data_IF_959159915120
#
_entry.id   IF_959159915120
#
_cell.length_a   1.000
_cell.length_b   1.000
_cell.length_c   1.000
_cell.angle_alpha   90.00
_cell.angle_beta   90.00
_cell.angle_gamma   90.00
#
_symmetry.space_group_name_H-M   'P 1'
#
loop_
_entity.id
_entity.type
_entity.pdbx_description
1 polymer ?
#
# COMPACT_ATOMS: atom_id res chain seq x y z
N UNK A 1 -4.40 19.12 -34.07
CA UNK A 1 -3.47 19.26 -32.79
C UNK A 1 -3.91 19.50 -31.81
N UNK A 2 -4.17 18.84 -31.23
CA UNK A 2 -4.30 19.05 -29.55
C UNK A 2 -3.48 17.66 -29.14
N UNK A 3 -2.32 18.60 -28.34
CA UNK A 3 -1.24 16.96 -27.74
C UNK A 3 -1.50 16.41 -26.63
N UNK A 4 -1.86 16.09 -26.46
CA UNK A 4 -2.03 14.85 -25.25
C UNK A 4 -0.45 14.98 -24.39
N UNK A 5 -0.58 15.37 -23.35
CA UNK A 5 0.37 14.87 -22.41
C UNK A 5 0.56 13.49 -22.16
N UNK A 6 1.34 13.03 -22.73
CA UNK A 6 1.71 11.60 -22.37
C UNK A 6 1.73 11.12 -20.14
N UNK A 7 1.00 11.59 -19.60
CA UNK A 7 1.68 11.56 -17.71
C UNK A 7 2.34 9.96 -17.87
N UNK A 8 3.45 9.46 -17.14
CA UNK A 8 4.21 8.83 -17.06
C UNK A 8 3.38 8.59 -15.59
N UNK A 9 2.62 7.77 -15.87
CA UNK A 9 1.68 6.71 -14.40
C UNK A 9 3.13 5.56 -13.53
N UNK A 10 3.05 6.18 -13.01
CA UNK A 10 4.24 5.30 -11.88
C UNK A 10 3.76 4.36 -11.32
N UNK A 11 3.26 3.06 -12.01
CA UNK A 11 2.56 1.99 -11.70
C UNK A 11 2.52 2.45 -9.99
N UNK A 12 1.35 2.31 -9.20
CA UNK A 12 0.97 1.87 -8.09
C UNK A 12 0.16 0.64 -7.80
N UNK A 13 1.20 -0.26 -7.23
CA UNK A 13 0.18 -1.54 -6.97
C UNK A 13 -0.13 -1.22 -5.16
N UNK A 14 -1.51 -1.99 -5.06
CA UNK A 14 -2.13 -1.68 -3.85
C UNK A 14 -1.32 -2.97 -3.32
N UNK A 15 -1.19 -3.00 -1.69
CA UNK A 15 -0.43 -4.04 -1.00
C UNK A 15 -1.78 -4.24 0.50
N UNK A 16 -1.50 -5.41 0.59
CA UNK A 16 -2.80 -5.26 2.06
C UNK A 16 -2.20 -6.91 2.71
N UNK A 17 -2.43 -6.08 4.28
CA UNK A 17 -1.94 -7.31 5.40
C UNK A 17 -3.28 -7.78 6.41
N UNK A 18 -3.08 -9.02 6.63
CA UNK A 18 -3.94 -9.45 8.05
C UNK A 18 -3.61 -10.04 9.40
N UNK A 19 -4.09 -9.68 9.92
CA UNK A 19 -4.09 -10.58 11.56
C UNK A 19 -4.68 -10.19 12.28
N UNK A 20 -5.95 -10.99 13.02
CA UNK A 20 -6.69 -10.70 14.34
C UNK A 20 -5.66 -10.87 15.84
N UNK A 21 -5.94 -10.21 17.11
CA UNK A 21 -5.68 -10.98 17.86
C UNK A 21 -6.65 -10.24 19.02
N UNK A 22 -6.77 -11.12 20.43
CA UNK A 22 -7.40 -10.94 21.43
C UNK A 22 -7.27 -10.24 22.76
N UNK A 23 -8.11 -9.47 23.38
CA UNK A 23 -7.82 -8.33 24.79
C UNK A 23 -7.35 -9.27 25.95
N UNK A 24 -6.98 -8.37 26.90
CA UNK A 24 -6.63 -8.04 28.46
C UNK A 24 -6.36 -7.08 28.54
N UNK A 25 -6.96 -5.52 29.08
CA UNK A 25 -6.57 -4.45 29.83
C UNK A 25 -6.66 -4.58 31.48
N UNK A 26 -5.89 -3.52 31.95
CA UNK A 26 -6.01 -3.11 33.36
C UNK A 26 -4.71 -2.23 33.82
N UNK A 27 -4.83 -0.91 34.39
CA UNK A 27 -5.50 0.33 34.52
C UNK A 27 -4.64 1.48 35.47
N UNK A 28 -5.46 2.58 35.58
CA UNK A 28 -4.68 3.40 35.70
C UNK A 28 -4.37 4.49 37.55
N UNK A 29 -3.37 5.54 37.44
CA UNK A 29 -3.16 6.45 37.59
C UNK A 29 -3.89 6.28 39.30
N UNK A 30 -2.96 7.69 40.22
CA UNK A 30 -3.19 8.96 40.40
C UNK A 30 -2.03 10.27 40.60
N UNK A 31 -2.28 10.92 39.92
CA UNK A 31 -1.84 12.21 40.54
C UNK A 31 -1.82 13.58 41.98
N UNK A 32 -1.56 14.24 42.20
CA UNK A 32 -1.27 15.22 43.58
C UNK A 32 -0.04 15.68 43.65
N UNK A 33 0.29 17.33 43.57
CA UNK A 33 -0.73 17.95 43.87
C UNK A 33 -0.03 19.01 44.19
N UNK A 34 -0.90 20.62 43.67
CA UNK A 34 -0.22 21.65 44.19
C UNK A 34 0.74 22.56 44.84
N UNK A 35 1.20 23.81 44.51
CA UNK A 35 0.91 25.48 44.44
C UNK A 35 2.00 26.31 43.78
N UNK A 36 1.61 27.39 43.43
CA UNK A 36 1.77 29.02 43.25
C UNK A 36 1.97 29.68 44.67
N UNK A 37 2.40 30.88 44.99
CA UNK A 37 2.82 31.93 44.62
C UNK A 37 4.52 32.17 44.51
N UNK A 38 5.10 33.43 43.64
CA UNK A 38 4.84 34.73 44.33
C UNK A 38 5.85 35.29 43.16
N UNK A 39 5.90 36.82 43.01
CA UNK A 39 6.91 37.67 41.76
C UNK A 39 7.50 38.66 42.42
N UNK A 40 8.77 38.68 42.16
CA UNK A 40 9.64 39.75 42.30
C UNK A 40 10.22 39.95 41.27
N UNK A 41 10.29 41.35 41.26
CA UNK A 41 12.10 41.95 40.19
C UNK A 41 11.60 41.62 38.75
N UNK A 42 11.68 42.41 37.92
CA UNK A 42 12.11 42.99 36.19
C UNK A 42 13.42 43.56 36.44
N UNK A 43 14.26 42.72 36.69
CA UNK A 43 15.87 42.81 35.71
C UNK A 43 16.08 42.70 34.52
N UNK A 44 16.70 44.00 33.97
CA UNK A 44 16.90 44.04 32.57
C UNK A 44 18.05 43.58 31.94
N UNK A 45 18.11 42.23 31.84
CA UNK A 45 19.60 41.69 31.43
C UNK A 45 19.18 41.01 29.91
N UNK A 46 20.70 41.13 28.94
CA UNK A 46 21.16 40.87 27.87
C UNK A 46 20.39 39.16 27.69
N UNK A 47 19.37 38.60 27.52
CA UNK A 47 19.65 37.68 26.69
C UNK A 47 19.25 37.71 25.30
N UNK A 48 20.36 37.61 24.44
CA UNK A 48 20.32 36.81 23.43
C UNK A 48 19.60 35.67 22.88
N UNK A 49 17.75 35.93 22.66
CA UNK A 49 17.79 34.85 22.33
C UNK A 49 17.75 33.78 21.88
N UNK A 50 18.68 32.85 22.76
CA UNK A 50 18.37 31.53 22.56
C UNK A 50 17.23 31.23 22.21
N UNK A 51 16.47 30.61 21.00
CA UNK A 51 15.51 29.79 20.35
C UNK A 51 15.25 28.91 21.31
N UNK A 52 14.15 28.78 21.89
CA UNK A 52 13.86 27.11 22.31
C UNK A 52 14.55 26.20 21.62
N UNK A 53 15.11 25.42 22.58
CA UNK A 53 16.03 23.92 22.09
C UNK A 53 14.78 23.15 21.53
N UNK A 54 14.53 23.48 20.65
CA UNK A 54 13.00 22.21 19.65
C UNK A 54 13.47 21.50 19.98
N UNK A 55 12.94 20.49 20.31
CA UNK A 55 13.11 18.58 20.50
C UNK A 55 13.37 18.52 19.36
N UNK A 56 14.52 17.78 18.53
CA UNK A 56 14.64 17.23 17.31
C UNK A 56 13.74 16.37 17.38
N UNK A 57 13.23 15.54 18.22
CA UNK A 57 12.22 14.29 17.93
C UNK A 57 11.21 14.71 17.77
N UNK A 58 10.86 15.89 18.78
CA UNK A 58 9.07 16.52 18.41
C UNK A 58 8.89 17.20 16.74
N UNK A 59 10.31 17.78 16.45
CA UNK A 59 10.26 18.28 14.79
C UNK A 59 9.92 16.81 13.27
N UNK A 60 9.92 15.61 14.27
CA UNK A 60 10.40 14.05 13.78
C UNK A 60 9.00 13.74 13.14
N UNK A 61 7.86 14.33 14.18
CA UNK A 61 6.41 13.95 14.18
C UNK A 61 4.99 14.36 14.07
N UNK A 62 4.18 14.05 13.71
CA UNK A 62 3.02 14.36 13.07
C UNK A 62 2.18 13.46 13.04
N UNK A 63 0.82 13.73 14.01
CA UNK A 63 -0.22 12.59 14.13
C UNK A 63 -0.29 11.87 14.74
N UNK A 64 0.58 11.27 15.28
CA UNK A 64 1.14 9.85 16.54
C UNK A 64 2.04 9.49 15.32
N UNK A 65 2.54 9.80 13.50
CA UNK A 65 3.40 9.20 13.41
C UNK A 65 5.21 10.30 13.27
N UNK A 66 5.77 9.30 13.45
CA UNK A 66 7.20 9.73 13.08
C UNK A 66 8.27 9.20 12.05
N UNK A 67 8.91 9.94 11.52
CA UNK A 67 10.19 9.95 10.73
C UNK A 67 11.01 8.42 10.82
N UNK A 68 11.13 7.85 10.46
CA UNK A 68 12.11 6.67 10.82
C UNK A 68 13.40 6.34 9.66
N UNK A 69 13.99 6.68 10.44
CA UNK A 69 15.59 6.94 9.46
C UNK A 69 16.41 5.53 8.75
N UNK A 70 16.10 6.09 7.63
CA UNK A 70 16.75 5.15 6.34
C UNK A 70 18.12 5.34 6.14
N UNK A 71 18.97 4.75 5.77
CA UNK A 71 20.28 4.48 5.15
C UNK A 71 20.73 5.25 3.95
N UNK A 72 21.53 6.29 3.62
CA UNK A 72 21.74 7.22 2.33
C UNK A 72 21.47 6.30 1.36
N UNK A 73 20.98 6.89 0.24
CA UNK A 73 20.36 6.05 -0.91
C UNK A 73 21.21 6.20 -2.08
N UNK A 74 22.48 7.09 -1.92
CA UNK A 74 23.57 7.38 -2.66
C UNK A 74 24.70 5.80 -2.33
N UNK A 75 24.23 5.09 -1.01
CA UNK A 75 25.02 3.84 -0.95
C UNK A 75 24.94 2.49 -1.52
N UNK A 76 23.51 2.98 -2.21
CA UNK A 76 22.82 1.52 -2.90
C UNK A 76 22.68 2.38 -4.65
N UNK A 77 23.50 3.16 -5.59
CA UNK A 77 23.20 3.88 -6.32
C UNK A 77 22.32 4.37 -6.88
N UNK A 78 21.54 5.03 -5.62
CA UNK A 78 20.26 5.76 -5.82
C UNK A 78 20.38 7.05 -5.74
N UNK A 79 19.69 8.37 -6.34
CA UNK A 79 19.54 9.48 -6.17
C UNK A 79 18.95 9.71 -4.92
N UNK A 80 17.65 9.20 -4.85
CA UNK A 80 16.66 9.24 -3.62
C UNK A 80 15.98 7.81 -3.45
N UNK A 81 15.56 6.96 -2.36
CA UNK A 81 14.46 6.19 -2.34
C UNK A 81 13.29 6.69 -2.88
N UNK A 82 12.76 5.39 -3.86
CA UNK A 82 11.62 5.34 -3.92
C UNK A 82 10.88 3.89 -3.48
N UNK A 83 9.88 4.18 -2.46
CA UNK A 83 9.39 2.98 -1.66
C UNK A 83 8.29 2.53 -2.78
N UNK A 84 8.01 1.17 -2.94
CA UNK A 84 7.16 0.84 -3.61
C UNK A 84 6.34 -0.11 -3.07
N UNK A 85 6.54 -0.37 -1.85
CA UNK A 85 5.47 -0.97 -0.67
C UNK A 85 6.18 -1.36 0.57
N UNK A 86 5.34 -1.98 1.84
CA UNK A 86 5.74 -2.26 3.25
C UNK A 86 5.07 -3.47 3.49
N UNK A 87 4.90 -4.34 4.32
CA UNK A 87 4.42 -5.56 4.65
C UNK A 87 5.10 -5.83 5.91
N UNK A 88 4.28 -5.33 7.07
CA UNK A 88 4.43 -5.98 8.75
C UNK A 88 3.82 -7.98 8.20
N UNK A 89 4.64 -8.79 8.70
CA UNK A 89 4.58 -10.09 9.14
C UNK A 89 5.22 -10.34 9.98
N UNK A 90 3.91 -11.19 10.77
CA UNK A 90 4.52 -11.76 12.59
C UNK A 90 5.76 -12.19 12.69
N UNK A 91 5.99 -13.31 11.53
CA UNK A 91 6.78 -14.45 11.52
C UNK A 91 8.36 -13.99 11.64
N UNK A 92 8.46 -12.88 10.47
CA UNK A 92 9.97 -12.40 9.69
C UNK A 92 10.05 -10.92 9.67
N UNK A 93 8.95 -10.32 10.62
CA UNK A 93 9.18 -8.56 10.94
C UNK A 93 8.84 -7.70 9.62
N UNK A 94 9.08 -6.66 9.82
CA UNK A 94 7.88 -5.69 8.59
C UNK A 94 9.61 -5.60 7.79
N UNK A 95 9.04 -5.37 6.26
CA UNK A 95 9.93 -5.04 5.33
C UNK A 95 9.44 -4.44 4.25
N UNK A 96 10.06 -3.96 3.57
CA UNK A 96 9.74 -2.84 2.41
C UNK A 96 10.49 -2.83 1.35
N UNK A 97 10.05 -2.65 0.36
CA UNK A 97 10.69 -2.35 -1.17
C UNK A 97 11.16 -0.91 -1.41
N UNK A 98 12.49 -0.95 -1.51
CA UNK A 98 13.00 0.33 -1.80
C UNK A 98 13.99 0.32 -2.66
N UNK A 99 13.33 1.03 -4.11
CA UNK A 99 13.80 1.71 -5.42
C UNK A 99 14.48 2.86 -5.68
N UNK A 100 15.53 3.03 -6.48
CA UNK A 100 15.59 4.44 -6.91
C UNK A 100 14.59 5.30 -7.48
N UNK A 101 15.67 6.43 -8.10
CA UNK A 101 14.77 7.01 -9.27
C UNK A 101 14.61 6.80 -10.87
N UNK A 102 13.78 7.22 -11.27
CA UNK A 102 13.81 5.92 -13.04
C UNK A 102 15.33 6.85 -13.48
N UNK A 103 15.97 6.13 -13.77
CA UNK A 103 17.32 6.46 -14.57
C UNK A 103 18.73 5.83 -13.48
N UNK A 104 18.60 6.00 -11.93
CA UNK A 104 19.27 5.13 -11.48
C UNK A 104 19.74 4.05 -11.98
N UNK A 105 20.92 3.22 -11.54
CA UNK A 105 21.59 2.08 -11.83
C UNK A 105 21.41 0.88 -11.43
N UNK A 106 20.95 1.07 -9.91
CA UNK A 106 21.35 0.17 -8.80
C UNK A 106 19.71 -0.99 -9.02
N UNK A 107 19.90 -2.04 -8.28
CA UNK A 107 19.00 -2.96 -8.28
C UNK A 107 17.92 -2.50 -6.79
N UNK A 108 16.37 -3.22 -7.15
CA UNK A 108 15.66 -2.40 -5.55
C UNK A 108 16.30 -3.04 -4.64
N UNK A 109 16.01 -2.73 -3.40
CA UNK A 109 16.21 -3.45 -1.87
C UNK A 109 15.29 -3.75 -1.40
N UNK A 110 15.63 -4.76 -0.26
CA UNK A 110 14.25 -5.52 0.43
C UNK A 110 15.20 -4.67 1.84
N UNK A 111 14.51 -3.61 2.30
CA UNK A 111 15.00 -3.35 3.89
C UNK A 111 13.63 -4.05 4.33
N UNK A 112 14.56 -4.02 5.92
CA UNK A 112 13.70 -4.96 6.65
C UNK A 112 13.80 -3.73 8.00
N UNK A 113 12.63 -3.55 8.88
CA UNK A 113 12.52 -2.79 10.21
C UNK A 113 13.13 -3.75 11.12
N UNK A 114 14.48 -2.66 11.91
CA UNK A 114 15.35 -3.71 13.12
C UNK A 114 15.46 -2.51 13.73
N UNK A 115 15.94 -2.68 14.94
CA UNK A 115 16.21 -1.67 16.18
C UNK A 115 15.58 -0.34 16.16
N UNK A 116 14.28 0.16 15.32
CA UNK A 116 13.82 1.07 15.11
C UNK A 116 14.43 2.14 14.07
N UNK A 117 15.27 1.03 12.80
CA UNK A 117 15.57 1.91 12.17
C UNK A 117 15.24 0.57 10.71
N UNK A 118 15.71 1.17 9.63
CA UNK A 118 15.31 0.43 8.43
C UNK A 118 16.58 -0.07 7.68
N UNK A 119 17.10 -1.06 7.75
CA UNK A 119 18.09 -1.85 7.15
C UNK A 119 17.87 -3.04 5.98
N UNK A 120 18.64 -2.38 4.90
CA UNK A 120 18.85 -3.47 3.78
C UNK A 120 19.30 -4.29 4.09
N UNK A 121 18.67 -5.81 3.72
CA UNK A 121 19.19 -7.07 3.98
C UNK A 121 19.28 -7.79 2.74
N UNK A 122 18.86 -7.30 1.62
CA UNK A 122 18.60 -7.97 0.12
C UNK A 122 18.63 -6.82 -0.80
N UNK A 123 19.66 -7.42 -1.62
CA UNK A 123 19.29 -6.60 -3.25
C UNK A 123 19.09 -7.73 -4.44
N UNK A 124 17.44 -8.06 -4.43
CA UNK A 124 17.99 -9.28 -4.95
C UNK A 124 18.16 -8.47 -6.96
N UNK A 125 18.39 -9.77 -7.82
CA UNK A 125 18.81 -9.97 -9.21
C UNK A 125 18.57 -10.71 -9.78
N UNK A 126 18.16 -10.84 -11.33
CA UNK A 126 17.43 -11.92 -11.64
C UNK A 126 18.54 -12.23 -12.63
N UNK A 127 18.55 -13.99 -12.29
CA UNK A 127 20.10 -14.14 -13.26
C UNK A 127 21.13 -14.23 -12.39
N UNK A 128 22.10 -15.18 -13.35
CA UNK A 128 23.62 -15.03 -12.72
C UNK A 128 24.59 -14.86 -13.23
N UNK A 129 25.95 -14.66 -12.46
CA UNK A 129 26.85 -14.58 -12.94
C UNK A 129 26.98 -13.46 -14.13
N UNK A 130 27.33 -13.64 -15.42
CA UNK A 130 27.44 -12.12 -16.23
C UNK A 130 25.89 -11.80 -17.22
N UNK A 131 25.12 -12.74 -16.14
CA UNK A 131 23.60 -12.40 -17.23
C UNK A 131 23.26 -12.24 -15.88
N UNK A 132 23.61 -11.26 -14.95
CA UNK A 132 22.93 -10.79 -13.88
C UNK A 132 22.31 -9.35 -14.46
N UNK A 133 20.82 -9.37 -13.81
CA UNK A 133 19.98 -7.95 -14.57
C UNK A 133 19.61 -7.61 -13.14
N UNK A 134 20.04 -6.05 -13.09
CA UNK A 134 18.90 -5.50 -12.06
C UNK A 134 17.56 -5.71 -11.81
N UNK A 135 16.80 -5.36 -11.49
CA UNK A 135 15.21 -5.24 -11.16
C UNK A 135 14.63 -4.05 -10.26
N UNK A 136 13.39 -3.02 -11.05
CA UNK A 136 12.93 -2.39 -10.21
C UNK A 136 11.53 -3.35 -9.51
N UNK A 137 10.98 -3.09 -8.59
CA UNK A 137 10.01 -4.00 -8.00
C UNK A 137 8.59 -2.69 -7.76
N UNK A 138 7.80 -3.18 -7.88
CA UNK A 138 6.06 -2.68 -8.24
C UNK A 138 5.38 -2.80 -7.06
N UNK A 139 5.21 -4.05 -6.47
CA UNK A 139 4.31 -4.70 -4.96
C UNK A 139 4.82 -5.12 -4.09
N UNK A 140 4.59 -6.06 -3.16
CA UNK A 140 4.75 -6.32 -2.26
C UNK A 140 3.42 -7.03 -1.69
N UNK A 141 3.07 -8.35 -1.43
CA UNK A 141 2.63 -8.75 -0.16
C UNK A 141 3.19 -10.12 0.43
N UNK A 142 2.68 -10.38 1.81
CA UNK A 142 2.65 -11.79 2.59
C UNK A 142 2.00 -11.90 2.68
N UNK A 143 2.06 -13.29 3.43
CA UNK A 143 1.41 -14.53 3.89
C UNK A 143 0.87 -14.28 5.59
N UNK A 144 1.37 -13.87 6.39
CA UNK A 144 1.39 -13.23 7.60
C UNK A 144 2.09 -14.88 8.00
N UNK A 145 2.53 -15.72 7.55
CA UNK A 145 3.22 -16.42 8.07
C UNK A 145 4.41 -16.96 7.43
N UNK A 146 5.37 -15.98 7.04
CA UNK A 146 6.96 -15.63 7.15
C UNK A 146 6.99 -15.74 5.40
N UNK A 147 6.41 -15.40 4.70
CA UNK A 147 6.53 -15.03 3.28
C UNK A 147 5.61 -14.02 2.47
N UNK A 148 7.21 -13.63 1.56
CA UNK A 148 6.99 -12.35 0.54
C UNK A 148 6.80 -13.21 -0.79
N UNK A 149 6.13 -11.88 -1.34
CA UNK A 149 6.43 -12.32 -2.85
C UNK A 149 5.98 -11.00 -3.09
N UNK A 150 7.14 -10.14 -3.72
CA UNK A 150 7.33 -8.82 -4.90
C UNK A 150 7.24 -9.47 -6.21
N UNK A 151 6.46 -8.13 -6.94
CA UNK A 151 6.15 -8.33 -8.30
C UNK A 151 7.49 -6.77 -9.00
N UNK A 152 8.16 -6.97 -10.43
CA UNK A 152 8.55 -5.83 -10.92
C UNK A 152 9.12 -6.41 -12.25
N UNK A 153 10.24 -5.44 -12.16
CA UNK A 153 10.43 -6.02 -13.85
C UNK A 153 12.44 -5.82 -13.75
N UNK A 154 12.86 -6.54 -15.04
CA UNK A 154 14.15 -6.33 -15.10
C UNK A 154 14.23 -5.09 -15.85
N UNK A 155 15.53 -4.54 -15.47
CA UNK A 155 15.71 -2.96 -16.21
C UNK A 155 16.28 -2.77 -17.13
N UNK A 156 16.88 -3.69 -17.73
CA UNK A 156 17.53 -3.72 -18.75
C UNK A 156 17.01 -4.39 -19.90
N UNK A 157 15.15 -5.14 -20.22
CA UNK A 157 14.74 -5.71 -20.81
C UNK A 157 12.87 -5.32 -20.69
N UNK A 158 12.69 -5.14 -19.56
CA UNK A 158 11.33 -5.01 -18.81
C UNK A 158 10.75 -5.95 -18.67
N UNK A 159 11.40 -7.43 -18.56
CA UNK A 159 10.89 -9.00 -18.54
C UNK A 159 10.09 -8.49 -17.04
N UNK A 160 9.17 -9.23 -16.57
CA UNK A 160 7.96 -9.45 -15.55
C UNK A 160 9.49 -10.13 -14.97
N UNK A 161 9.29 -9.72 -13.92
CA UNK A 161 9.86 -10.81 -12.54
C UNK A 161 8.88 -11.30 -10.99
N UNK A 162 8.96 -12.01 -10.81
CA UNK A 162 8.63 -12.21 -9.32
C UNK A 162 10.08 -12.54 -8.18
N UNK A 163 10.05 -11.81 -7.52
CA UNK A 163 10.68 -12.20 -6.02
C UNK A 163 9.89 -12.97 -4.74
N UNK A 164 10.61 -14.10 -4.40
CA UNK A 164 10.29 -14.51 -3.12
C UNK A 164 10.84 -14.84 -2.31
N UNK A 165 10.82 -14.52 -0.94
CA UNK A 165 11.31 -14.72 0.29
C UNK A 165 10.53 -15.56 1.69
N UNK A 166 11.55 -16.00 2.17
CA UNK A 166 11.05 -16.55 3.22
C UNK A 166 11.98 -15.84 4.75
N UNK A 167 11.90 -14.65 4.51
CA UNK A 167 13.11 -13.96 5.64
C UNK A 167 14.25 -14.18 5.68
N UNK A 168 14.72 -15.47 4.97
CA UNK A 168 16.41 -15.53 5.40
C UNK A 168 16.71 -16.29 3.64
N UNK A 169 16.01 -16.08 3.01
CA UNK A 169 16.23 -16.71 1.29
C UNK A 169 15.39 -15.89 0.43
N UNK A 170 16.48 -15.55 -0.65
CA UNK A 170 15.55 -14.28 -1.79
C UNK A 170 15.89 -15.00 -3.16
N UNK A 171 14.89 -15.31 -3.89
CA UNK A 171 14.62 -15.95 -5.05
C UNK A 171 14.23 -14.63 -6.46
N UNK A 172 14.50 -15.16 -7.26
CA UNK A 172 14.15 -14.26 -8.35
C UNK A 172 13.78 -15.08 -9.43
N UNK A 173 12.63 -14.70 -9.91
CA UNK A 173 12.24 -15.57 -11.69
C UNK A 173 11.59 -14.85 -12.34
N UNK A 174 11.62 -15.51 -13.70
CA UNK A 174 10.79 -15.02 -14.42
C UNK A 174 9.18 -15.18 -14.71
N UNK A 175 8.36 -14.35 -15.04
CA UNK A 175 6.69 -14.74 -15.09
C UNK A 175 6.08 -14.10 -16.46
N UNK A 176 5.81 -15.29 -17.31
CA UNK A 176 4.83 -15.49 -18.60
C UNK A 176 4.23 -14.15 -18.76
N UNK A 177 4.07 -12.68 -18.91
CA UNK A 177 3.16 -11.71 -19.32
C UNK A 177 3.37 -10.50 -18.13
N UNK A 178 2.43 -9.56 -17.98
CA UNK A 178 2.72 -8.02 -17.45
C UNK A 178 1.96 -8.39 -16.10
N UNK A 179 2.64 -7.81 -15.30
CA UNK A 179 1.80 -7.49 -13.60
C UNK A 179 2.23 -6.41 -13.28
N UNK A 180 0.42 -6.43 -12.64
CA UNK A 180 0.93 -4.81 -11.84
C UNK A 180 0.53 -5.20 -10.12
N UNK A 181 0.30 -6.03 -9.82
CA UNK A 181 -0.56 -6.27 -8.22
C UNK A 181 -0.40 -7.34 -7.78
N UNK A 182 0.11 -7.41 -6.86
CA UNK A 182 0.09 -9.10 -6.06
C UNK A 182 -0.45 -9.07 -4.64
N UNK A 183 -0.89 -10.29 -4.39
CA UNK A 183 -1.32 -10.15 -3.15
C UNK A 183 -1.35 -11.92 -2.56
N UNK A 184 -1.64 -11.85 -0.95
CA UNK A 184 -0.97 -13.59 -0.46
C UNK A 184 -2.03 -13.92 0.69
N UNK A 185 -2.44 -14.76 0.62
CA UNK A 185 -3.70 -15.18 1.42
C UNK A 185 -3.32 -16.37 2.12
N UNK A 186 -2.70 -16.98 3.65
CA UNK A 186 -2.67 -18.17 3.98
C UNK A 186 -1.32 -18.93 3.00
N UNK A 187 -0.74 -19.74 3.70
CA UNK A 187 0.37 -20.44 3.36
C UNK A 187 0.74 -20.40 2.36
N UNK A 188 1.70 -19.67 1.25
CA UNK A 188 2.30 -19.53 -0.08
C UNK A 188 1.11 -19.39 -0.87
N UNK A 189 -0.14 -18.76 -0.52
CA UNK A 189 -1.24 -19.02 -1.47
C UNK A 189 -1.24 -17.33 -1.90
N UNK A 190 -0.90 -17.11 -2.77
CA UNK A 190 -0.53 -15.95 -3.73
C UNK A 190 -1.43 -15.40 -5.05
N UNK A 191 -1.80 -14.64 -5.50
CA UNK A 191 -2.12 -13.81 -6.63
C UNK A 191 -1.20 -12.76 -6.90
N UNK A 192 -1.61 -12.92 -8.36
CA UNK A 192 -0.77 -11.91 -9.67
C UNK A 192 -1.84 -11.79 -10.07
N UNK A 193 -1.70 -10.39 -10.99
CA UNK A 193 -3.25 -9.54 -11.55
C UNK A 193 -2.10 -8.08 -11.82
N UNK A 194 -2.72 -8.00 -13.78
CA UNK A 194 -1.82 -7.35 -14.53
C UNK A 194 -3.01 -6.51 -15.55
N UNK A 195 -2.39 -6.25 -17.05
CA UNK A 195 -2.74 -5.87 -18.05
C UNK A 195 -3.75 -7.25 -18.83
N UNK A 196 -4.24 -6.78 -19.63
CA UNK A 196 -5.13 -7.56 -20.51
C UNK A 196 -5.74 -8.66 -20.23
N UNK A 197 -6.39 -8.00 -18.66
CA UNK A 197 -7.14 -8.98 -17.94
C UNK A 197 -6.87 -10.28 -17.07
N UNK A 198 -5.06 -10.20 -17.00
CA UNK A 198 -4.31 -11.38 -15.88
C UNK A 198 -4.25 -11.20 -15.00
N UNK A 199 -4.96 -12.60 -14.41
CA UNK A 199 -5.10 -12.98 -13.53
C UNK A 199 -4.69 -14.52 -12.97
N UNK A 200 -3.49 -15.02 -11.77
CA UNK A 200 -3.00 -16.00 -11.85
C UNK A 200 -3.18 -16.20 -10.37
N UNK A 201 -3.28 -17.57 -9.81
CA UNK A 201 -3.06 -17.98 -8.54
C UNK A 201 -2.33 -18.79 -8.59
N UNK A 202 -1.20 -19.24 -7.72
CA UNK A 202 -0.69 -20.32 -7.35
C UNK A 202 -0.69 -20.42 -5.69
N UNK A 203 -0.83 -21.86 -5.58
CA UNK A 203 -1.02 -22.64 -3.78
C UNK A 203 0.21 -23.62 -3.85
N UNK A 204 0.98 -23.25 -2.43
CA UNK A 204 2.28 -23.51 -2.75
C UNK A 204 3.05 -22.31 -3.47
N UNK A 205 2.82 -21.54 -4.16
CA UNK A 205 4.24 -20.26 -4.67
C UNK A 205 5.06 -20.78 -5.28
N UNK A 206 4.60 -21.59 -6.34
CA UNK A 206 5.75 -22.31 -7.35
C UNK A 206 4.88 -22.28 -9.23
N UNK A 207 3.50 -22.91 -9.13
CA UNK A 207 2.79 -23.02 -10.37
C UNK A 207 1.88 -22.23 -10.29
N UNK A 208 1.45 -22.07 -11.21
CA UNK A 208 0.32 -20.49 -11.45
C UNK A 208 -0.73 -21.13 -12.60
N UNK A 209 -1.64 -21.30 -11.60
CA UNK A 209 -2.94 -21.29 -12.63
C UNK A 209 -3.40 -20.16 -13.30
N UNK A 210 -3.85 -20.08 -14.39
CA UNK A 210 -4.50 -18.96 -14.95
C UNK A 210 -5.94 -19.20 -14.69
N UNK A 211 -6.76 -17.61 -14.11
CA UNK A 211 -8.06 -17.17 -14.14
C UNK A 211 -7.92 -16.06 -14.88
N UNK A 212 -7.84 -15.55 -15.74
CA UNK A 212 -7.37 -14.62 -16.39
C UNK A 212 -9.06 -14.30 -16.99
N UNK A 213 -9.74 -12.92 -16.45
CA UNK A 213 -10.66 -12.36 -17.43
C UNK A 213 -10.39 -12.08 -18.71
N UNK A 214 -11.44 -12.82 -19.22
CA UNK A 214 -11.51 -13.15 -21.28
C UNK A 214 -11.81 -11.72 -21.70
N UNK A 215 -12.36 -10.85 -21.01
CA UNK A 215 -12.90 -9.39 -21.86
C UNK A 215 -11.78 -8.55 -22.02
N UNK A 216 -10.54 -8.78 -20.85
CA UNK A 216 -9.53 -8.06 -21.14
C UNK A 216 -9.51 -6.84 -20.30
N UNK A 217 -9.30 -5.91 -20.37
CA UNK A 217 -8.72 -4.60 -19.28
C UNK A 217 -7.64 -4.39 -18.77
N UNK A 218 -7.33 -3.47 -17.67
CA UNK A 218 -5.93 -3.88 -16.84
C UNK A 218 -6.43 -3.63 -15.56
N UNK A 219 -5.60 -4.71 -15.20
CA UNK A 219 -5.86 -4.66 -13.10
C UNK A 219 -4.66 -3.95 -12.56
N UNK A 220 -4.86 -3.36 -12.00
CA UNK A 220 -3.81 -2.56 -10.83
C UNK A 220 -4.31 -3.03 -9.53
N UNK A 221 -5.00 -3.66 -8.62
CA UNK A 221 -4.95 -4.14 -7.48
C UNK A 221 -5.87 -5.29 -7.67
N UNK A 222 -5.20 -6.56 -6.67
CA UNK A 222 -5.91 -7.40 -6.01
C UNK A 222 -5.85 -7.38 -4.59
N UNK A 223 -7.08 -7.63 -4.01
CA UNK A 223 -7.21 -7.77 -1.83
C UNK A 223 -8.21 -8.85 -1.96
N UNK A 224 -8.16 -9.18 -0.71
CA UNK A 224 -9.16 -10.27 -0.73
C UNK A 224 -9.69 -10.30 1.08
N UNK A 225 -10.48 -11.55 1.33
CA UNK A 225 -10.38 -11.92 2.55
C UNK A 225 -10.10 -13.52 3.10
N UNK A 226 -10.01 -14.54 1.65
CA UNK A 226 -9.25 -15.52 1.40
C UNK A 226 -9.22 -16.34 0.12
N UNK A 227 -8.51 -17.19 -0.03
CA UNK A 227 -8.70 -17.74 -1.47
C UNK A 227 -9.56 -17.65 -2.48
N UNK A 228 -11.11 -17.83 -1.62
CA UNK A 228 -12.28 -18.19 -2.05
C UNK A 228 -13.06 -17.07 -2.58
N UNK A 229 -12.76 -15.76 -1.52
CA UNK A 229 -13.17 -14.00 -1.87
C UNK A 229 -11.73 -12.87 -2.08
N UNK A 230 -11.89 -13.49 -3.39
CA UNK A 230 -10.92 -12.61 -3.90
C UNK A 230 -11.60 -11.86 -5.03
N UNK A 231 -10.71 -10.07 -4.95
CA UNK A 231 -11.50 -9.05 -5.57
C UNK A 231 -10.33 -8.80 -6.73
N UNK A 232 -10.53 -8.42 -7.37
CA UNK A 232 -9.67 -7.35 -8.16
C UNK A 232 -10.05 -6.02 -9.04
N UNK A 233 -9.20 -4.99 -9.21
CA UNK A 233 -9.70 -3.42 -9.23
C UNK A 233 -8.71 -3.00 -10.54
N UNK A 234 -9.47 -2.16 -11.01
CA UNK A 234 -9.09 -2.01 -12.69
C UNK A 234 -9.66 -0.99 -13.84
N UNK A 235 -9.12 -1.04 -15.09
CA UNK A 235 -10.08 -0.19 -15.80
C UNK A 235 -10.52 -0.87 -16.99
N UNK A 236 -11.77 -0.97 -17.41
CA UNK A 236 -11.94 -1.93 -18.63
C UNK A 236 -11.52 -1.60 -20.21
N UNK A 237 -11.55 -2.68 -20.60
CA UNK A 237 -10.87 -2.30 -21.89
C UNK A 237 -11.93 -0.86 -22.78
N UNK A 238 -11.02 -0.66 -23.54
CA UNK A 238 -11.70 0.87 -24.38
C UNK A 238 -12.74 0.02 -25.55
N UNK A 239 -14.09 0.52 -25.26
CA UNK A 239 -15.24 0.30 -26.24
C UNK A 239 -15.23 1.21 -27.12
N UNK A 240 -14.96 0.79 -28.89
CA UNK A 240 -15.32 1.91 -29.99
C UNK A 240 -15.99 2.31 -30.03
N UNK A 241 -17.38 1.59 -29.87
CA UNK A 241 -18.80 1.81 -29.76
C UNK A 241 -19.16 2.87 -29.01
N UNK A 242 -18.64 2.97 -27.81
CA UNK A 242 -19.36 4.08 -27.12
C UNK A 242 -18.16 5.08 -26.99
N UNK A 243 -16.98 4.81 -27.17
CA UNK A 243 -15.85 5.56 -26.69
C UNK A 243 -15.60 5.63 -25.39
N UNK A 244 -15.94 5.05 -24.46
CA UNK A 244 -15.50 4.56 -23.46
C UNK A 244 -14.70 3.44 -22.04
N UNK A 245 -14.08 3.47 -21.30
CA UNK A 245 -13.72 2.89 -20.52
C UNK A 245 -13.52 3.40 -18.96
N UNK A 246 -14.24 2.13 -17.96
CA UNK A 246 -14.48 2.52 -16.91
C UNK A 246 -13.78 1.94 -15.72
N UNK A 247 -14.18 2.20 -14.45
CA UNK A 247 -13.66 1.51 -13.13
C UNK A 247 -14.34 0.60 -13.74
N UNK A 248 -13.67 -1.10 -13.18
CA UNK A 248 -14.12 -1.67 -12.96
C UNK A 248 -13.48 -2.85 -11.63
N UNK A 249 -14.75 -3.85 -11.23
CA UNK A 249 -14.24 -4.72 -10.03
C UNK A 249 -14.58 -6.35 -10.31
N UNK A 250 -13.91 -7.41 -10.43
CA UNK A 250 -13.92 -8.51 -10.21
C UNK A 250 -14.10 -9.21 -9.04
N UNK A 251 -14.66 -9.94 -9.07
CA UNK A 251 -15.20 -10.35 -7.72
C UNK A 251 -15.38 -12.40 -7.66
N UNK A 252 -13.91 -12.89 -7.40
CA UNK A 252 -13.94 -14.20 -7.07
C UNK A 252 -14.71 -14.85 -6.24
N UNK A 253 -15.55 -15.52 -6.44
CA UNK A 253 -16.23 -17.23 -5.32
C UNK A 253 -16.25 -18.36 -5.66
N UNK A 254 -17.40 -19.25 -4.81
CA UNK A 254 -17.47 -20.65 -5.00
C UNK A 254 -18.67 -20.51 -6.29
N UNK A 255 -19.13 -21.46 -6.69
CA UNK A 255 -20.31 -21.65 -7.44
C UNK A 255 -21.02 -22.72 -6.42
N UNK A 256 -22.56 -22.74 -6.70
CA UNK A 256 -22.84 -23.94 -6.61
C UNK A 256 -22.50 -25.34 -6.01
N UNK A 257 -21.59 -25.84 -7.03
CA UNK A 257 -20.58 -26.60 -6.99
C UNK A 257 -19.72 -26.95 -6.09
N UNK A 258 -19.14 -25.64 -5.57
CA UNK A 258 -17.81 -25.39 -4.83
C UNK A 258 -16.61 -25.11 -5.96
N UNK A 259 -17.01 -24.54 -7.23
CA UNK A 259 -15.64 -24.40 -8.13
C UNK A 259 -15.74 -22.93 -8.17
N UNK A 260 -14.39 -22.63 -8.41
CA UNK A 260 -14.06 -20.71 -8.30
C UNK A 260 -14.85 -20.36 -9.48
N UNK A 261 -15.45 -18.92 -9.55
CA UNK A 261 -15.91 -18.49 -10.33
C UNK A 261 -15.70 -17.00 -10.20
N UNK A 262 -15.30 -16.32 -11.18
CA UNK A 262 -15.41 -14.69 -11.44
C UNK A 262 -16.50 -14.11 -11.90
N UNK A 263 -17.18 -13.10 -11.45
CA UNK A 263 -17.57 -12.08 -11.73
C UNK A 263 -17.38 -10.42 -11.70
N UNK A 264 -17.54 -10.10 -13.44
CA UNK A 264 -16.90 -8.31 -13.30
C UNK A 264 -18.00 -7.62 -13.49
N UNK A 265 -17.88 -6.40 -12.87
CA UNK A 265 -19.05 -5.18 -12.79
C UNK A 265 -18.01 -3.86 -13.11
N UNK A 266 -18.70 -3.07 -14.03
CA UNK A 266 -18.39 -1.78 -14.53
C UNK A 266 -19.19 -0.63 -13.06
N UNK A 267 -18.10 0.21 -12.80
CA UNK A 267 -18.90 1.07 -11.59
C UNK A 267 -19.20 2.29 -12.51
N UNK A 268 -19.22 2.31 -13.87
CA UNK A 268 -19.60 3.27 -14.16
C UNK A 268 -20.81 4.34 -14.38
N UNK A 269 -21.79 3.43 -13.82
CA UNK A 269 -22.71 4.28 -13.48
C UNK A 269 -22.34 5.17 -11.94
N UNK A 270 -21.63 4.46 -11.04
CA UNK A 270 -21.18 5.10 -9.77
C UNK A 270 -20.07 6.11 -9.85
N UNK A 271 -19.54 6.32 -11.30
CA UNK A 271 -18.43 7.39 -11.57
C UNK A 271 -19.37 8.39 -11.84
N UNK A 272 -20.67 8.40 -13.17
CA UNK A 272 -21.23 9.05 -13.90
C UNK A 272 -22.17 10.17 -12.65
N UNK A 273 -22.59 9.32 -11.46
CA UNK A 273 -23.57 10.17 -10.75
C UNK A 273 -22.61 11.21 -9.71
N UNK A 274 -21.50 11.39 -9.76
CA UNK A 274 -19.89 12.11 -9.13
C UNK A 274 -19.35 13.07 -10.02
N UNK A 275 -18.77 14.10 -9.45
CA UNK A 275 -17.71 14.60 -10.55
C UNK A 275 -16.38 13.66 -11.00
N UNK A 276 -17.12 12.24 -11.23
CA UNK A 276 -16.00 11.38 -11.51
C UNK A 276 -15.68 11.72 -12.86
N UNK A 277 -14.20 11.63 -13.23
CA UNK A 277 -13.90 10.68 -14.67
C UNK A 277 -13.50 9.39 -14.19
N UNK A 278 -13.47 8.54 -15.56
CA UNK A 278 -13.57 6.57 -15.48
C UNK A 278 -12.34 6.63 -15.19
N UNK A 279 -11.82 7.02 -13.96
CA UNK A 279 -10.44 6.70 -12.70
C UNK A 279 -10.65 5.06 -12.58
N UNK A 280 -9.33 4.47 -12.94
CA UNK A 280 -9.02 3.06 -12.64
C UNK A 280 -9.36 2.71 -11.27
N UNK A 281 -10.07 1.78 -10.78
CA UNK A 281 -9.96 1.17 -9.19
C UNK A 281 -8.38 1.10 -9.21
N UNK A 282 -7.29 1.58 -8.52
CA UNK A 282 -5.94 1.21 -8.20
C UNK A 282 -5.69 0.11 -6.72
N UNK A 283 -7.06 0.45 -6.02
CA UNK A 283 -6.85 -0.14 -4.33
C UNK A 283 -7.99 0.04 -3.82
N UNK A 284 -8.30 -1.63 -3.16
CA UNK A 284 -8.89 -1.92 -2.47
C UNK A 284 -8.97 -2.73 -0.98
N UNK A 285 -9.51 -3.01 -0.59
CA UNK A 285 -9.47 -3.89 1.20
C UNK A 285 -10.84 -4.41 1.39
N UNK A 286 -10.47 -6.07 1.98
CA UNK A 286 -11.34 -6.63 2.55
C UNK A 286 -10.98 -6.22 4.00
N UNK A 287 -11.75 -5.48 5.20
CA UNK A 287 -11.44 -5.54 6.42
C UNK A 287 -11.88 -7.07 7.42
N UNK A 288 -10.59 -7.17 8.24
CA UNK A 288 -11.55 -8.81 8.85
C UNK A 288 -12.50 -8.14 9.32
N UNK A 289 -13.41 -9.06 8.92
CA UNK A 289 -15.17 -8.45 9.65
C UNK A 289 -15.59 -8.39 9.13
N UNK A 290 -15.12 -6.85 8.25
CA UNK A 290 -16.07 -6.12 7.43
C UNK A 290 -16.23 -5.95 5.91
N UNK A 291 -17.15 -4.97 5.63
CA UNK A 291 -17.57 -4.81 4.24
C UNK A 291 -16.09 -4.41 3.49
N UNK A 292 -15.98 -5.08 2.05
CA UNK A 292 -14.81 -4.60 1.34
C UNK A 292 -15.20 -3.00 0.99
N UNK A 293 -13.87 -2.31 0.70
CA UNK A 293 -14.19 -1.02 0.31
C UNK A 293 -12.99 -0.97 -1.08
N UNK A 294 -13.61 0.22 -1.93
CA UNK A 294 -12.27 0.56 -2.96
C UNK A 294 -12.69 1.96 -3.65
N UNK A 295 -11.44 2.22 -3.80
CA UNK A 295 -11.22 3.66 -3.78
C UNK A 295 -10.52 4.04 -5.66
N UNK A 296 -11.33 5.28 -5.80
CA UNK A 296 -10.78 6.05 -6.84
C UNK A 296 -10.66 7.25 -6.90
N UNK A 297 -9.73 8.35 -7.51
CA UNK A 297 -10.08 9.85 -7.54
C UNK A 297 -11.44 10.03 -7.66
N UNK A 298 -12.26 10.35 -6.70
CA UNK A 298 -13.18 11.10 -7.00
C UNK A 298 -14.40 10.31 -6.29
N UNK A 299 -13.92 8.80 -5.93
CA UNK A 299 -14.54 7.66 -5.63
C UNK A 299 -14.40 7.18 -4.45
N UNK A 300 -14.97 6.81 -3.44
CA UNK A 300 -14.70 5.81 -2.49
C UNK A 300 -16.24 4.75 -2.69
N UNK A 301 -16.34 3.62 -2.70
CA UNK A 301 -17.02 2.30 -2.45
C UNK A 301 -17.15 1.43 -1.23
N UNK A 302 -18.08 1.21 -0.98
CA UNK A 302 -18.48 -0.10 -0.53
C UNK A 302 -19.21 -1.12 -0.63
N UNK A 303 -19.00 -2.08 -0.41
CA UNK A 303 -19.96 -3.65 -1.01
C UNK A 303 -21.22 -3.70 0.05
N UNK A 304 -22.62 -3.58 -0.52
CA UNK A 304 -23.49 -3.68 0.05
C UNK A 304 -24.09 -4.89 0.60
N UNK A 305 -24.47 -5.07 1.94
CA UNK A 305 -24.65 -6.27 2.29
C UNK A 305 -26.15 -6.87 0.93
N UNK A 306 -26.93 -6.12 0.72
CA UNK A 306 -28.05 -6.35 0.77
C UNK A 306 -28.46 -6.65 -0.84
N UNK A 307 -27.41 -6.42 -1.57
CA UNK A 307 -27.43 -6.57 -2.80
C UNK A 307 -26.63 -7.03 -3.98
N UNK A 308 -26.66 -8.14 -3.20
CA UNK A 308 -25.45 -9.74 -4.16
C UNK A 308 -24.13 -9.14 -4.24
N UNK A 309 -23.43 -10.05 -4.46
CA UNK A 309 -21.68 -10.17 -5.62
C UNK A 309 -21.44 -8.32 -5.26
N UNK A 310 -22.45 -8.01 -6.25
CA UNK A 310 -22.25 -6.84 -7.21
C UNK A 310 -22.78 -5.75 -6.81
N UNK A 311 -23.10 -5.52 -5.27
CA UNK A 311 -23.63 -3.97 -5.13
C UNK A 311 -22.72 -3.07 -4.43
N UNK A 312 -22.11 -2.38 -5.47
CA UNK A 312 -21.41 -1.30 -4.83
C UNK A 312 -22.21 -0.34 -4.71
N UNK A 313 -21.96 0.65 -3.15
CA UNK A 313 -22.69 1.76 -2.99
C UNK A 313 -21.58 2.90 -2.84
N UNK A 314 -21.62 4.20 -3.33
CA UNK A 314 -21.66 5.01 -2.90
C UNK A 314 -20.83 5.91 -1.52
N UNK A 315 -20.26 5.66 -0.82
CA UNK A 315 -19.42 6.42 -0.01
C UNK A 315 -19.30 7.76 0.21
N UNK A 316 -19.90 8.85 1.01
CA UNK A 316 -19.96 10.36 1.06
C UNK A 316 -18.62 10.99 0.86
N UNK A 317 -17.32 10.32 1.31
CA UNK A 317 -16.20 10.14 1.31
C UNK A 317 -15.22 10.69 -0.05
N UNK A 318 -15.30 11.56 -0.70
CA UNK A 318 -14.80 11.29 -2.13
C UNK A 318 -13.42 11.69 -1.98
N UNK A 319 -12.63 11.64 -2.30
CA UNK A 319 -10.76 11.27 -1.68
C UNK A 319 -10.52 11.97 -3.75
N UNK A 320 -9.50 13.52 -3.35
CA UNK A 320 -9.64 14.12 -4.34
C UNK A 320 -7.99 13.78 -5.23
N UNK A 321 -7.87 12.37 -4.73
CA UNK A 321 -5.94 12.25 -4.72
C UNK A 321 -6.62 10.65 -5.05
N UNK A 322 -5.54 9.61 -5.40
CA UNK A 322 -5.19 8.41 -5.30
C UNK A 322 -4.68 7.68 -3.94
N UNK A 323 -5.88 7.11 -3.68
CA UNK A 323 -5.23 5.69 -2.58
C UNK A 323 -4.61 4.71 -2.80
N UNK A 324 -3.33 4.61 -2.95
CA UNK A 324 -2.60 3.80 -3.43
C UNK A 324 -2.56 2.37 -2.81
N UNK A 325 -2.47 2.56 -1.58
CA UNK A 325 -2.95 0.95 -0.75
C UNK A 325 -3.37 1.63 0.54
N UNK A 326 -3.99 -0.07 0.86
CA UNK A 326 -4.89 0.25 1.90
C UNK A 326 -4.57 -0.49 3.36
N UNK A 327 -4.70 -0.85 3.93
CA UNK A 327 -4.99 -1.71 5.16
C UNK A 327 -5.40 -2.06 6.26
N UNK A 328 -6.24 -2.92 6.97
CA UNK A 328 -7.25 -2.78 7.69
C UNK A 328 -7.32 -3.97 9.33
N UNK A 329 -7.30 -3.55 10.34
CA UNK A 329 -6.44 -3.77 11.38
C UNK A 329 -8.10 -4.44 11.92
N UNK A 330 -9.36 -4.00 11.74
CA UNK A 330 -10.15 -4.26 11.52
C UNK A 330 -12.21 -3.49 11.01
N UNK A 331 -13.05 -4.36 11.08
CA UNK A 331 -13.67 -3.59 10.08
C UNK A 331 -14.37 -1.93 10.56
N UNK A 332 -13.49 -1.34 12.03
CA UNK A 332 -13.86 0.41 12.21
C UNK A 332 -12.25 0.65 12.28
N UNK A 333 -11.29 -0.24 11.72
CA UNK A 333 -10.06 0.66 11.52
C UNK A 333 -9.01 0.21 10.30
N UNK A 334 -9.49 1.14 8.92
CA UNK A 334 -9.31 1.33 7.76
C UNK A 334 -8.13 2.46 7.36
N UNK A 335 -6.87 2.01 7.11
CA UNK A 335 -6.10 2.83 7.32
C UNK A 335 -5.46 3.17 5.56
N UNK A 336 -5.60 3.87 4.72
CA UNK A 336 -4.79 4.10 3.21
C UNK A 336 -3.73 5.50 3.14
N UNK A 337 -2.53 4.78 2.51
CA UNK A 337 -1.38 5.96 1.89
C UNK A 337 -2.50 6.12 0.62
N UNK A 338 -1.95 7.47 0.48
CA UNK A 338 -2.17 8.30 -0.79
C UNK A 338 -0.91 9.43 -1.57
N UNK A 339 -1.23 9.72 -2.29
CA UNK A 339 -0.52 10.92 -2.99
C UNK A 339 -0.60 12.23 -2.19
N UNK A 340 0.17 13.22 -2.43
CA UNK A 340 0.73 14.50 -1.89
C UNK A 340 0.68 14.43 -0.36
N UNK A 341 1.59 13.04 -0.15
CA UNK A 341 1.71 13.12 1.57
C UNK A 341 0.60 12.58 2.11
N UNK A 342 -0.84 11.59 2.17
CA UNK A 342 -1.61 12.12 2.43
C UNK A 342 -1.47 10.33 3.23
N UNK A 343 -2.55 10.74 4.69
CA UNK A 343 -3.12 9.37 5.28
C UNK A 343 -4.27 9.09 4.85
N UNK A 344 -4.96 8.19 4.96
CA UNK A 344 -6.61 8.43 4.91
C UNK A 344 -7.05 7.20 5.96
N UNK A 345 -7.87 7.51 7.20
CA UNK A 345 -8.46 6.85 8.40
C UNK A 345 -9.88 6.57 7.97
N UNK A 346 -10.53 5.48 7.73
CA UNK A 346 -12.09 5.19 8.20
C UNK A 346 -12.08 4.73 9.83
N UNK A 347 -12.64 4.95 10.43
CA UNK A 347 -12.83 4.98 12.06
C UNK A 347 -14.29 3.73 12.56
N UNK A 348 -14.67 3.67 10.97
CA UNK A 348 -16.10 2.31 11.46
C UNK A 348 -16.99 3.37 10.97
N UNK A 349 -17.12 4.53 10.52
CA UNK A 349 -18.49 5.09 10.59
C UNK A 349 -18.08 6.56 9.27
N UNK A 350 -16.62 7.19 9.52
CA UNK A 350 -16.24 7.96 8.54
C UNK A 350 -14.77 8.49 7.67
N UNK A 351 -14.63 8.53 6.91
CA UNK A 351 -13.08 8.85 6.35
C UNK A 351 -12.24 10.37 6.99
N UNK A 352 -11.73 10.26 7.59
CA UNK A 352 -10.22 11.02 8.06
C UNK A 352 -9.39 11.59 7.18
N UNK A 353 -9.03 12.74 6.44
CA UNK A 353 -7.64 12.70 6.45
C UNK A 353 -6.91 13.26 7.40
N UNK A 354 -5.45 13.13 7.16
CA UNK A 354 -4.09 13.59 7.47
C UNK A 354 -3.30 14.11 7.13
N UNK A 355 -2.94 14.99 7.42
CA UNK A 355 -1.63 15.58 6.41
C UNK A 355 -0.34 15.58 7.59
N UNK A 356 0.84 15.41 7.22
CA UNK A 356 2.11 15.50 7.90
C UNK A 356 2.54 16.72 7.61
N UNK A 357 3.32 17.08 8.90
CA UNK A 357 4.40 17.96 8.64
C UNK A 357 5.43 17.85 9.48
N UNK A 358 6.81 18.14 8.55
CA UNK A 358 8.16 17.70 9.73
C UNK A 358 8.93 18.73 9.39
N UNK A 359 9.15 19.51 10.55
CA UNK A 359 10.59 20.79 10.54
C UNK A 359 9.58 21.75 9.68
N UNK A 360 8.41 21.76 9.92
CA UNK A 360 7.53 23.53 9.18
C UNK A 360 7.35 23.31 8.36
N UNK A 361 7.26 21.73 7.40
CA UNK A 361 7.27 21.81 5.84
C UNK A 361 5.95 20.60 5.67
N UNK A 362 5.63 20.61 4.91
CA UNK A 362 4.31 19.45 4.53
C UNK A 362 5.01 18.47 3.73
N UNK A 363 4.85 17.27 4.09
CA UNK A 363 4.93 16.38 3.23
C UNK A 363 4.18 16.24 1.64
N UNK A 364 4.88 16.33 0.67
CA UNK A 364 4.50 16.22 -0.85
C UNK A 364 4.58 15.15 -1.45
N UNK A 365 5.66 14.10 -1.00
CA UNK A 365 6.07 13.12 -1.60
C UNK A 365 4.74 12.26 -1.64
N UNK A 366 4.59 11.12 -2.83
CA UNK A 366 3.37 10.66 -2.66
C UNK A 366 3.79 9.20 -1.75
N UNK A 367 2.44 8.77 -1.11
CA UNK A 367 2.67 7.80 -0.18
C UNK A 367 2.00 6.59 -1.13
N UNK A 368 3.07 5.33 -0.86
CA UNK A 368 3.01 4.12 -1.75
C UNK A 368 2.72 2.81 -1.28
N UNK A 369 2.35 2.56 0.01
CA UNK A 369 2.80 1.37 0.94
C UNK A 369 2.41 2.16 2.55
N UNK A 370 1.40 1.51 2.58
CA UNK A 370 1.06 1.13 4.06
C UNK A 370 0.82 -0.06 4.83
N UNK A 371 0.91 -0.52 5.93
CA UNK A 371 0.51 -2.13 6.23
C UNK A 371 0.92 -1.81 7.88
N UNK A 372 0.44 -2.76 8.61
CA UNK A 372 0.49 -2.54 10.55
C UNK A 372 0.33 -3.80 10.84
N UNK A 373 0.50 -3.81 11.77
CA UNK A 373 0.92 -5.25 12.86
C UNK A 373 -0.82 -5.39 13.26
N UNK A 374 -0.42 -6.95 14.29
CA UNK A 374 -1.50 -6.98 14.95
C UNK A 374 -2.00 -6.26 15.92
N UNK A 375 -0.50 -5.45 17.04
CA UNK A 375 -0.22 -4.67 17.66
C UNK A 375 -1.22 -3.42 17.80
N UNK A 376 -1.11 -3.01 16.15
CA UNK A 376 -1.58 -1.56 15.97
C UNK A 376 -0.24 -0.57 15.84
N UNK A 377 0.94 -1.37 15.50
CA UNK A 377 1.75 -0.20 14.96
C UNK A 377 1.26 -0.13 13.32
N UNK A 378 2.13 0.95 13.03
CA UNK A 378 1.30 1.61 11.45
C UNK A 378 2.92 1.86 10.56
N UNK A 379 3.38 1.02 9.86
CA UNK A 379 4.36 1.89 8.90
C UNK A 379 3.83 2.38 7.42
N UNK A 380 4.24 3.44 7.26
CA UNK A 380 3.77 4.16 5.98
C UNK A 380 4.89 4.16 5.20
N UNK A 381 5.28 3.92 3.68
CA UNK A 381 6.24 4.53 2.86
C UNK A 381 5.87 5.57 1.59
N UNK A 382 7.09 5.39 1.33
CA UNK A 382 6.72 6.29 0.30
C UNK A 382 7.99 7.15 -0.50
N UNK A 383 7.94 8.46 -1.89
CA UNK A 383 9.08 8.90 -2.52
C UNK A 383 10.02 9.55 -1.25
N UNK A 384 10.56 8.93 -0.88
CA UNK A 384 11.81 9.41 0.25
C UNK A 384 11.32 9.53 1.52
N UNK A 385 10.14 9.27 1.81
CA UNK A 385 9.56 9.05 2.82
C UNK A 385 8.78 7.41 3.49
N UNK A 386 9.39 7.49 4.91
CA UNK A 386 9.29 6.64 5.77
C UNK A 386 8.91 6.62 7.56
N UNK A 387 7.62 6.49 7.38
CA UNK A 387 6.68 6.94 8.96
C UNK A 387 6.73 5.53 9.46
N UNK A 388 6.58 5.54 11.08
CA UNK A 388 5.96 4.54 12.20
C UNK A 388 5.07 5.74 12.78
N UNK A 389 4.13 4.91 13.18
CA UNK A 389 2.69 5.19 14.29
C UNK A 389 3.28 4.11 15.17
N UNK A 390 3.54 4.69 16.34
CA UNK A 390 3.26 3.23 17.58
C UNK A 390 2.15 2.85 18.41
N UNK A 391 2.04 2.02 18.63
CA UNK A 391 0.82 1.39 19.14
C UNK A 391 0.52 1.89 20.82
N UNK A 392 -0.36 2.19 20.73
CA UNK A 392 -0.82 2.45 21.36
C UNK A 392 -0.42 2.53 23.69
#
# INVERSE_FOLDING_TARGET
MRGYILLALVSAAGVVACARASDATTDSTPLDGGTLPEASAVDAGDEADAAPDVDAEALRCSNDFCLVDVPPASAYGFTKWMFAGVQADPVIGTWAIANGMPGDKGTAQLLRFEDGTWKPRYAPMLGSGAEKRSIQLTALAGDGNGHLIAIGTAKDDNSTVIVRSDGTTVTASLFPGELNATWMTGTDDAWVAGPTGSIHHSVGGVDWTDESNPAGGTLYAIWGSGPNDVYVGGQSEYDPDTFESWAYVGHRTLDDAGAPTWSFELLGELQKEGDGAGYPIITGITPPGGRPFVSAPNLTAWRSPDGGAMAWARDPFLPRTWMRAMWAKSQSEVWAAADAGRVVRYDGTTWHELGFFFNGAPVGGDLTGISGTAQGEIFVVGAGVALRRQAP
#
